data_IF_153757240265
#
_entry.id   IF_153757240265
#
_cell.length_a   1.000
_cell.length_b   1.000
_cell.length_c   1.000
_cell.angle_alpha   90.00
_cell.angle_beta   90.00
_cell.angle_gamma   90.00
#
_symmetry.space_group_name_H-M   'P 1'
#
loop_
_entity.id
_entity.type
_entity.pdbx_description
1 polymer ?
#
# COMPACT_ATOMS: atom_id res chain seq x y z
N UNK A 1 9.27 3.74 -0.60
CA UNK A 1 8.69 4.51 -1.92
C UNK A 1 9.28 3.64 -2.97
N UNK A 2 10.67 3.45 -3.25
CA UNK A 2 10.65 2.56 -4.62
C UNK A 2 9.83 1.21 -4.04
N UNK A 3 10.81 0.30 -3.10
CA UNK A 3 9.90 -0.94 -3.33
C UNK A 3 8.66 -1.19 -3.66
N UNK A 4 7.27 0.12 -3.29
CA UNK A 4 6.01 0.17 -3.48
C UNK A 4 5.68 0.06 -4.62
N UNK A 5 6.39 1.41 -5.54
CA UNK A 5 6.79 1.09 -6.99
C UNK A 5 7.26 0.28 -8.34
N UNK A 6 8.08 -0.93 -7.47
CA UNK A 6 8.49 -1.86 -8.05
C UNK A 6 7.36 -2.58 -8.05
N UNK A 7 6.71 -3.03 -6.83
CA UNK A 7 5.49 -3.94 -6.29
C UNK A 7 4.47 -3.44 -7.22
N UNK A 8 3.69 -2.34 -7.25
CA UNK A 8 2.50 -1.46 -8.23
C UNK A 8 2.70 -2.06 -9.51
N UNK A 9 3.93 -1.89 -10.01
CA UNK A 9 4.40 -2.16 -11.33
C UNK A 9 4.40 -3.38 -11.81
N UNK A 10 4.58 -4.47 -10.73
CA UNK A 10 4.26 -5.76 -10.77
C UNK A 10 3.00 -6.60 -10.74
N UNK A 11 2.47 -5.61 -10.09
CA UNK A 11 0.62 -5.72 -9.77
C UNK A 11 0.24 -5.74 -10.88
N UNK A 12 0.57 -4.10 -12.01
CA UNK A 12 -0.19 -4.16 -12.96
C UNK A 12 0.63 -4.79 -14.05
N UNK A 13 1.20 -5.54 -13.93
CA UNK A 13 1.72 -6.45 -15.51
C UNK A 13 0.85 -7.70 -15.36
N UNK A 14 0.56 -8.35 -13.68
CA UNK A 14 -0.19 -9.10 -13.22
C UNK A 14 -1.47 -8.85 -13.67
N UNK A 15 -1.91 -7.83 -13.05
CA UNK A 15 -3.47 -7.84 -13.57
C UNK A 15 -4.00 -7.44 -15.13
N UNK A 16 -2.99 -7.03 -15.97
CA UNK A 16 -2.70 -7.20 -17.37
C UNK A 16 -2.75 -8.51 -17.74
N UNK A 17 -1.72 -9.19 -17.29
CA UNK A 17 -2.40 -10.73 -17.85
C UNK A 17 -3.29 -11.88 -17.21
N UNK A 18 -3.85 -11.08 -16.25
CA UNK A 18 -5.28 -11.67 -15.80
C UNK A 18 -6.60 -11.55 -16.96
N UNK A 19 -6.55 -9.98 -16.88
CA UNK A 19 -7.58 -9.53 -18.05
C UNK A 19 -7.28 -10.34 -19.41
N UNK A 20 -6.21 -10.49 -19.84
CA UNK A 20 -5.71 -10.84 -21.34
C UNK A 20 -6.38 -12.60 -21.05
N UNK A 21 -5.90 -13.26 -20.69
CA UNK A 21 -5.87 -14.78 -20.06
C UNK A 21 -7.41 -14.97 -19.37
N UNK A 22 -8.06 -14.42 -19.14
CA UNK A 22 -9.77 -14.75 -18.22
C UNK A 22 -9.41 -15.60 -16.61
N UNK A 23 -8.25 -15.25 -16.74
CA UNK A 23 -7.97 -16.20 -15.01
C UNK A 23 -8.40 -16.05 -14.08
N UNK A 24 -8.65 -17.21 -13.16
CA UNK A 24 -9.61 -17.06 -11.64
C UNK A 24 -8.50 -16.95 -10.80
N UNK A 25 -8.46 -16.12 -10.30
CA UNK A 25 -7.88 -16.23 -8.79
C UNK A 25 -8.54 -16.94 -7.51
N UNK A 26 -9.15 -17.59 -7.62
CA UNK A 26 -9.82 -18.19 -6.59
C UNK A 26 -9.28 -19.26 -5.60
N UNK A 27 -8.97 -19.88 -4.52
CA UNK A 27 -8.18 -20.56 -4.00
C UNK A 27 -9.57 -22.32 -3.76
N UNK A 28 -8.88 -23.22 -4.93
CA UNK A 28 -7.99 -23.41 -5.17
C UNK A 28 -7.55 -22.60 -6.79
N UNK A 29 -6.47 -22.81 -6.71
CA UNK A 29 -6.01 -22.02 -8.26
C UNK A 29 -6.35 -22.75 -9.54
N UNK A 30 -7.07 -22.71 -10.28
CA UNK A 30 -7.69 -23.54 -11.15
C UNK A 30 -6.59 -23.35 -12.22
N UNK A 31 -5.66 -22.44 -12.69
CA UNK A 31 -5.18 -22.43 -13.87
C UNK A 31 -3.49 -22.70 -13.02
N UNK A 32 -3.46 -22.63 -12.30
CA UNK A 32 -1.42 -23.14 -11.58
C UNK A 32 -1.01 -21.71 -11.51
N UNK A 33 -1.50 -20.77 -11.18
CA UNK A 33 -1.42 -19.03 -11.32
C UNK A 33 -0.04 -18.67 -9.76
N UNK A 34 -0.24 -20.15 -8.99
CA UNK A 34 0.22 -20.25 -7.99
C UNK A 34 0.47 -18.97 -6.80
N UNK A 35 -0.78 -17.76 -6.97
CA UNK A 35 -0.98 -17.13 -5.74
C UNK A 35 0.40 -16.32 -6.12
N UNK A 36 0.60 -15.71 -7.08
CA UNK A 36 1.43 -14.77 -7.32
C UNK A 36 1.27 -12.97 -7.29
N UNK A 37 0.02 -12.89 -7.80
CA UNK A 37 -0.87 -11.62 -8.11
C UNK A 37 -0.75 -11.33 -6.20
N UNK A 38 -1.68 -12.07 -5.56
CA UNK A 38 -1.68 -11.71 -3.58
C UNK A 38 -0.44 -11.43 -3.14
N UNK A 39 0.60 -11.78 -3.74
CA UNK A 39 1.90 -12.07 -2.88
C UNK A 39 2.55 -10.35 -3.08
N UNK A 40 2.17 -9.96 -4.68
CA UNK A 40 2.74 -8.31 -4.52
C UNK A 40 2.14 -7.37 -3.71
N UNK A 41 0.54 -7.86 -3.48
CA UNK A 41 -0.15 -6.87 -2.73
C UNK A 41 0.12 -7.06 -0.64
N UNK A 42 0.59 -8.52 -0.64
CA UNK A 42 1.27 -8.43 0.38
C UNK A 42 2.44 -7.75 0.62
N UNK A 43 3.37 -7.61 -0.29
CA UNK A 43 4.24 -7.08 -0.31
C UNK A 43 4.21 -5.41 0.33
N UNK A 44 3.60 -4.77 -0.41
CA UNK A 44 2.96 -3.37 -0.66
C UNK A 44 2.39 -2.77 0.96
N UNK A 45 1.33 -4.11 1.22
CA UNK A 45 1.15 -4.20 2.47
C UNK A 45 1.75 -3.54 3.47
N UNK A 46 2.71 -4.47 3.82
CA UNK A 46 3.54 -4.98 5.05
C UNK A 46 4.80 -3.75 4.48
N UNK A 47 5.11 -3.10 3.43
CA UNK A 47 5.84 -1.93 3.06
C UNK A 47 5.18 -0.54 3.44
N UNK A 48 4.41 -0.81 3.53
CA UNK A 48 3.36 0.57 3.36
C UNK A 48 3.22 0.49 5.48
N UNK A 49 2.90 -0.51 5.56
CA UNK A 49 3.31 -0.56 7.57
C UNK A 49 4.92 -0.11 8.25
N UNK A 50 5.99 -0.30 7.36
CA UNK A 50 7.08 -0.37 8.17
C UNK A 50 6.92 1.28 7.71
N UNK A 51 6.75 1.95 6.55
CA UNK A 51 6.85 3.22 6.34
C UNK A 51 5.92 3.90 7.20
N UNK A 52 4.92 3.83 8.30
CA UNK A 52 4.18 4.10 8.63
C UNK A 52 4.71 4.14 9.93
N UNK A 53 5.66 3.17 10.60
CA UNK A 53 6.46 2.78 11.78
C UNK A 53 7.31 4.03 11.51
N UNK A 54 7.68 3.61 10.53
CA UNK A 54 9.15 4.49 10.32
C UNK A 54 9.02 6.23 10.59
N UNK A 55 7.74 6.70 9.64
CA UNK A 55 7.26 8.27 10.56
C UNK A 55 6.99 8.25 11.75
N UNK A 56 6.06 6.66 11.92
CA UNK A 56 5.78 7.58 13.64
C UNK A 56 6.97 7.46 14.24
N UNK A 57 8.17 7.06 14.22
CA UNK A 57 9.59 7.09 14.94
C UNK A 57 10.17 8.47 15.26
N UNK A 58 10.07 8.47 13.43
CA UNK A 58 10.07 10.07 13.14
C UNK A 58 10.07 11.35 14.20
N UNK A 59 8.58 11.25 14.34
CA UNK A 59 7.87 12.27 15.01
C UNK A 59 8.24 11.57 16.21
N UNK A 60 7.69 11.10 16.92
CA UNK A 60 7.43 10.76 17.61
C UNK A 60 8.78 10.58 18.76
N UNK A 61 10.33 10.00 18.31
CA UNK A 61 10.77 9.89 18.93
C UNK A 61 12.34 10.15 18.25
N UNK A 62 12.44 11.74 18.03
CA UNK A 62 13.50 12.11 16.69
C UNK A 62 14.99 11.95 16.99
N UNK A 63 15.04 11.61 18.08
CA UNK A 63 17.03 11.72 19.09
C UNK A 63 17.07 9.70 18.76
N UNK A 64 15.84 8.88 18.86
CA UNK A 64 16.10 7.65 18.73
C UNK A 64 16.55 7.33 17.20
N UNK A 65 14.98 7.95 16.99
CA UNK A 65 14.99 7.65 14.69
C UNK A 65 16.38 8.00 14.53
N UNK A 66 17.23 9.28 14.83
CA UNK A 66 18.51 9.25 14.05
C UNK A 66 19.55 8.73 14.26
N UNK A 67 19.54 7.84 15.00
CA UNK A 67 20.82 6.95 16.20
C UNK A 67 20.65 5.36 15.60
N UNK A 68 19.06 5.27 15.27
CA UNK A 68 19.20 3.61 14.72
C UNK A 68 18.44 3.43 13.85
N UNK A 69 18.19 4.57 12.92
CA UNK A 69 16.88 4.18 11.41
C UNK A 69 18.63 4.89 10.50
N UNK A 70 19.07 3.35 10.06
CA UNK A 70 20.10 3.76 8.84
C UNK A 70 19.63 3.30 7.69
N UNK A 71 20.11 3.86 6.77
CA UNK A 71 19.60 3.06 5.32
C UNK A 71 19.55 2.05 5.05
N UNK A 72 20.75 1.22 5.56
CA UNK A 72 20.97 0.07 5.74
C UNK A 72 19.80 -1.14 6.40
N UNK A 73 19.38 -0.45 7.63
CA UNK A 73 18.23 -0.92 8.36
C UNK A 73 16.86 -0.91 7.32
N UNK A 74 16.65 0.24 6.21
CA UNK A 74 15.74 0.61 5.65
C UNK A 74 15.46 -0.68 4.49
N UNK A 75 16.57 -0.65 4.18
CA UNK A 75 17.15 -1.63 2.99
C UNK A 75 16.71 -3.33 3.41
N UNK A 76 17.47 -3.19 4.45
CA UNK A 76 17.07 -4.37 5.54
C UNK A 76 15.61 -5.49 5.21
N UNK A 77 14.99 -3.97 6.37
CA UNK A 77 13.37 -3.78 6.00
C UNK A 77 12.80 -4.12 4.72
N UNK A 78 12.86 -4.06 3.70
CA UNK A 78 12.63 -3.78 2.74
C UNK A 78 13.08 -5.36 1.82
N UNK A 79 13.83 -5.82 2.04
CA UNK A 79 14.24 -7.12 1.96
C UNK A 79 13.67 -8.32 2.29
N UNK A 80 13.24 -7.93 3.58
CA UNK A 80 12.64 -8.50 4.92
C UNK A 80 10.94 -8.73 4.03
N UNK A 81 10.40 -7.58 3.66
CA UNK A 81 9.43 -7.68 3.38
C UNK A 81 9.04 -8.72 2.04
N UNK A 82 9.93 -8.80 1.30
CA UNK A 82 9.90 -9.75 0.09
C UNK A 82 10.27 -11.50 0.32
N UNK A 83 11.25 -11.36 1.19
CA UNK A 83 11.39 -12.79 1.72
C UNK A 83 10.28 -13.46 2.33
N UNK A 84 9.25 -12.47 3.29
CA UNK A 84 8.54 -12.67 4.14
C UNK A 84 7.35 -13.69 3.38
N UNK A 85 7.02 -12.65 2.20
CA UNK A 85 5.97 -12.77 1.70
C UNK A 85 6.14 -13.97 0.43
N UNK A 86 7.01 -14.22 -0.08
CA UNK A 86 7.59 -15.38 -0.89
C UNK A 86 7.75 -16.29 0.00
N UNK A 87 7.96 -16.60 1.28
CA UNK A 87 8.21 -17.97 2.62
C UNK A 87 6.84 -18.10 2.70
N UNK A 88 6.10 -17.07 3.04
CA UNK A 88 4.55 -17.64 2.91
C UNK A 88 3.98 -18.41 2.17
N UNK A 89 4.20 -17.77 0.28
CA UNK A 89 3.78 -18.09 -0.61
C UNK A 89 4.36 -19.79 -0.83
N UNK A 90 5.70 -19.71 -0.77
CA UNK A 90 6.15 -21.24 -0.77
C UNK A 90 5.10 -22.67 -0.09
N UNK A 91 5.13 -21.65 1.57
CA UNK A 91 4.40 -22.84 2.82
C UNK A 91 3.43 -23.20 1.86
N UNK A 92 2.36 -21.96 1.27
CA UNK A 92 0.82 -22.70 0.62
C UNK A 92 0.58 -22.94 -0.32
N UNK A 93 2.19 -23.33 -1.15
CA UNK A 93 2.12 -23.98 -2.52
C UNK A 93 2.36 -25.79 -1.88
N UNK A 94 3.25 -26.14 -1.16
CA UNK A 94 3.64 -26.92 -0.50
C UNK A 94 2.83 -27.79 0.57
N UNK A 95 1.59 -27.25 0.88
CA UNK A 95 1.10 -27.91 1.78
C UNK A 95 -0.74 -28.29 1.23
N UNK A 96 -1.35 -29.31 1.93
CA UNK A 96 -2.55 -29.85 1.45
C UNK A 96 -3.51 -28.68 1.12
N UNK A 97 -4.68 -28.99 0.43
CA UNK A 97 -5.70 -27.72 -0.13
C UNK A 97 -6.16 -27.23 0.84
N UNK A 98 -6.89 -28.34 1.94
CA UNK A 98 -8.14 -27.94 3.31
C UNK A 98 -6.83 -26.89 4.34
N UNK A 99 -5.32 -26.89 4.42
CA UNK A 99 -4.70 -26.07 5.14
C UNK A 99 -4.30 -24.78 4.84
N UNK A 100 -3.94 -24.98 3.14
CA UNK A 100 -4.16 -23.94 2.77
C UNK A 100 -5.21 -23.27 2.51
N UNK A 101 -5.75 -23.40 2.77
CA UNK A 101 -7.44 -22.40 2.59
C UNK A 101 -7.31 -21.73 3.96
N UNK A 102 -6.71 -22.47 4.92
CA UNK A 102 -6.84 -21.69 6.50
C UNK A 102 -5.57 -21.04 6.31
N UNK A 103 -4.73 -21.22 5.94
CA UNK A 103 -3.31 -19.94 5.92
C UNK A 103 -3.93 -18.97 4.91
N UNK A 104 -4.49 -18.87 3.92
CA UNK A 104 -5.45 -17.69 3.20
C UNK A 104 -6.70 -17.04 4.35
N UNK A 105 -7.22 -17.92 4.84
CA UNK A 105 -8.03 -16.86 5.82
C UNK A 105 -7.33 -16.23 6.63
N UNK A 106 -6.31 -17.02 7.40
CA UNK A 106 -5.58 -16.58 8.68
C UNK A 106 -5.01 -15.27 7.73
N UNK A 107 -4.35 -15.45 6.84
CA UNK A 107 -3.43 -14.04 5.92
C UNK A 107 -5.13 -12.73 5.92
N UNK A 108 -6.00 -13.37 5.27
CA UNK A 108 -6.43 -12.34 5.32
C UNK A 108 -7.20 -11.54 6.17
N UNK A 109 -7.26 -12.40 7.58
CA UNK A 109 -7.52 -11.82 8.91
C UNK A 109 -5.95 -10.68 9.17
N UNK A 110 -5.07 -11.38 8.90
CA UNK A 110 -3.91 -10.33 9.17
C UNK A 110 -3.77 -9.37 8.74
N UNK A 111 -4.06 -9.03 7.55
CA UNK A 111 -3.98 -7.80 6.45
C UNK A 111 -4.97 -7.03 6.76
N UNK A 112 -6.49 -7.48 7.29
CA UNK A 112 -6.72 -6.72 7.97
C UNK A 112 -6.82 -5.70 9.34
N UNK A 113 -6.13 -6.61 10.04
CA UNK A 113 -5.33 -6.38 11.76
C UNK A 113 -4.51 -4.93 10.50
N UNK A 114 -3.36 -5.44 9.77
CA UNK A 114 -2.33 -4.80 9.40
C UNK A 114 -3.21 -3.22 8.88
N UNK A 115 -3.87 -3.06 8.39
CA UNK A 115 -4.48 -2.00 7.98
C UNK A 115 -5.24 -1.03 8.82
N UNK A 116 -6.55 -1.82 9.70
CA UNK A 116 -6.65 -1.37 11.00
C UNK A 116 -5.81 -0.30 11.41
N UNK A 117 -4.24 -1.32 12.22
CA UNK A 117 -3.57 -0.60 13.02
C UNK A 117 -2.56 0.86 11.81
N UNK A 118 -2.69 0.44 10.48
CA UNK A 118 -2.06 1.92 9.78
C UNK A 118 -3.18 2.90 9.64
N UNK A 119 -4.39 2.38 9.59
CA UNK A 119 -5.17 3.76 10.14
C UNK A 119 -5.06 4.22 11.28
N UNK A 120 -4.90 3.83 12.46
CA UNK A 120 -4.73 3.79 13.81
C UNK A 120 -3.60 4.81 13.65
N UNK A 121 -2.73 4.24 13.23
CA UNK A 121 -1.16 5.03 13.36
C UNK A 121 -1.49 6.50 12.49
N UNK A 122 -1.89 6.73 11.51
CA UNK A 122 -2.27 7.22 10.48
C UNK A 122 -3.05 8.75 11.71
N UNK A 123 -3.95 8.26 12.27
CA UNK A 123 -4.71 9.19 12.92
C UNK A 123 -4.15 9.89 14.11
N UNK A 124 -3.43 8.83 15.10
CA UNK A 124 -2.53 9.23 16.36
C UNK A 124 -1.11 10.12 15.55
N UNK A 125 -0.70 10.33 14.30
CA UNK A 125 0.09 11.09 13.67
C UNK A 125 -0.66 12.16 13.07
N UNK A 126 -1.95 12.35 13.00
CA UNK A 126 -2.16 13.47 12.49
C UNK A 126 -2.50 14.50 14.08
N UNK A 127 -3.25 13.92 14.97
CA UNK A 127 -3.56 14.54 16.03
C UNK A 127 -2.22 14.93 16.48
N UNK A 128 -0.89 14.36 16.77
CA UNK A 128 0.11 14.72 17.19
C UNK A 128 0.64 16.33 16.30
N UNK A 129 0.84 16.19 14.87
CA UNK A 129 1.27 16.84 14.03
C UNK A 129 0.68 17.72 14.16
N UNK A 130 -1.18 17.82 14.02
CA UNK A 130 -1.95 19.41 14.60
C UNK A 130 -1.48 19.78 16.22
N UNK A 131 -1.16 18.92 17.03
CA UNK A 131 -0.95 19.41 18.25
C UNK A 131 0.02 20.15 18.56
N UNK A 132 1.32 19.64 17.60
CA UNK A 132 2.65 20.55 17.19
C UNK A 132 2.21 21.86 16.42
N UNK A 133 1.77 21.95 15.37
CA UNK A 133 1.22 22.94 14.71
C UNK A 133 0.46 24.19 15.31
N UNK A 134 -0.65 23.59 16.56
CA UNK A 134 -1.21 24.68 16.88
C UNK A 134 -0.57 25.74 18.47
N UNK A 135 0.37 24.77 18.81
CA UNK A 135 1.84 25.35 19.43
C UNK A 135 2.88 26.34 18.81
N UNK A 136 3.01 26.17 17.35
CA UNK A 136 3.58 26.68 17.15
C UNK A 136 3.53 28.30 16.90
N UNK A 137 3.93 29.49 16.98
CA UNK A 137 3.65 30.94 16.58
C UNK A 137 3.14 30.69 14.82
N UNK A 138 2.17 31.89 14.30
CA UNK A 138 2.18 31.80 13.03
C UNK A 138 3.21 32.45 12.40
N UNK A 139 3.77 31.49 11.42
CA UNK A 139 5.17 31.42 10.51
C UNK A 139 4.89 30.93 9.46
N UNK A 140 5.70 31.52 8.23
CA UNK A 140 5.57 31.19 6.86
C UNK A 140 5.48 29.38 7.01
N UNK A 141 6.90 28.95 7.76
CA UNK A 141 7.05 27.33 7.87
C UNK A 141 5.64 26.50 8.32
N UNK A 142 4.71 27.16 9.40
CA UNK A 142 3.25 26.35 10.07
C UNK A 142 2.34 26.45 8.64
N UNK A 143 2.39 27.38 7.38
CA UNK A 143 1.84 27.26 6.93
C UNK A 143 1.91 25.84 5.26
N UNK A 144 3.45 25.73 5.32
CA UNK A 144 3.77 24.74 4.89
C UNK A 144 3.64 23.00 5.80
N UNK A 145 3.07 23.80 6.82
CA UNK A 145 2.98 21.82 7.32
C UNK A 145 1.60 22.13 7.61
N UNK A 146 0.64 23.27 7.44
CA UNK A 146 -1.15 22.98 7.33
C UNK A 146 -1.26 22.00 6.37
N UNK A 147 -0.10 22.35 4.74
CA UNK A 147 -0.74 21.95 3.36
C UNK A 147 -0.32 20.45 3.88
N UNK A 148 0.79 20.06 4.59
CA UNK A 148 1.58 18.42 5.00
C UNK A 148 0.40 17.45 5.40
N UNK A 149 -0.27 18.50 6.39
CA UNK A 149 -1.60 17.97 6.94
C UNK A 149 -2.53 17.52 5.94
N UNK A 150 -3.06 18.42 5.47
CA UNK A 150 -4.26 18.46 4.51
C UNK A 150 -3.95 17.07 3.52
N UNK A 151 -2.93 17.08 3.44
CA UNK A 151 -2.24 15.82 2.63
C UNK A 151 -2.47 14.14 2.96
N UNK A 152 -2.25 14.93 3.96
CA UNK A 152 -2.32 12.80 5.06
C UNK A 152 -3.88 12.55 5.37
N UNK A 153 -5.12 13.77 5.74
CA UNK A 153 -6.03 13.45 5.58
C UNK A 153 -6.40 13.05 4.56
N UNK A 154 -6.09 13.45 3.36
CA UNK A 154 -6.94 13.03 1.98
C UNK A 154 -6.22 12.16 1.33
N UNK A 155 -5.09 11.53 2.03
CA UNK A 155 -4.62 10.22 2.11
C UNK A 155 -5.57 9.07 2.81
N UNK A 156 -6.22 9.43 3.66
CA UNK A 156 -6.70 8.58 4.57
C UNK A 156 -7.84 8.21 3.91
N UNK A 157 -8.75 9.44 3.36
CA UNK A 157 -10.01 9.42 3.01
C UNK A 157 -10.02 8.29 1.43
N UNK A 158 -9.17 8.80 0.96
CA UNK A 158 -8.92 8.17 -0.26
C UNK A 158 -8.79 6.56 -0.33
N UNK A 159 -8.08 6.29 0.81
CA UNK A 159 -7.47 4.94 1.48
C UNK A 159 -8.49 4.23 1.96
N UNK A 160 -10.07 5.33 2.73
CA UNK A 160 -10.80 4.22 3.59
C UNK A 160 -11.72 4.07 2.53
N UNK A 161 -11.47 4.98 1.53
CA UNK A 161 -12.89 4.97 -0.03
C UNK A 161 -12.86 3.80 -0.47
N UNK A 162 -11.30 3.52 -0.86
CA UNK A 162 -10.60 2.77 -1.85
C UNK A 162 -10.62 1.48 -1.50
N UNK A 163 -10.82 0.94 -0.03
CA UNK A 163 -10.68 0.02 0.39
C UNK A 163 -11.97 -0.67 1.21
N UNK A 164 -12.60 0.24 1.82
CA UNK A 164 -13.95 -0.73 2.65
C UNK A 164 -14.99 -1.48 1.88
N UNK A 165 -15.11 -0.87 0.51
CA UNK A 165 -15.60 -1.92 -0.16
C UNK A 165 -14.99 -3.28 -0.20
N UNK A 166 -14.20 -3.27 -0.12
CA UNK A 166 -13.25 -4.63 -0.50
C UNK A 166 -12.98 -5.32 1.03
N UNK A 167 -13.22 -4.87 2.36
CA UNK A 167 -13.17 -5.04 3.50
C UNK A 167 -14.25 -5.78 3.55
N UNK A 168 -15.62 -4.75 3.47
CA UNK A 168 -17.05 -5.53 3.50
C UNK A 168 -17.07 -6.54 2.83
N UNK A 169 -16.58 -6.64 1.89
CA UNK A 169 -16.94 -8.12 0.59
C UNK A 169 -16.33 -8.91 1.35
N UNK A 170 -14.86 -9.47 1.70
CA UNK A 170 -14.02 -10.01 2.15
C UNK A 170 -14.60 -10.76 4.07
N UNK A 171 -15.32 -9.57 4.42
CA UNK A 171 -15.71 -9.59 6.12
C UNK A 171 -17.42 -10.51 5.91
N UNK A 172 -17.65 -10.24 4.46
CA UNK A 172 -19.50 -10.79 4.62
C UNK A 172 -19.17 -12.15 4.00
N UNK A 173 -17.99 -12.61 3.39
CA UNK A 173 -17.48 -14.04 2.73
C UNK A 173 -16.56 -14.97 3.61
N UNK A 174 -16.41 -13.85 4.45
CA UNK A 174 -15.83 -15.06 6.03
C UNK A 174 -16.87 -15.18 7.13
N UNK A 175 -17.82 -14.50 6.83
CA UNK A 175 -18.66 -14.46 8.22
C UNK A 175 -20.01 -15.23 7.85
N UNK A 176 -20.85 -14.78 6.55
CA UNK A 176 -21.95 -15.71 5.46
C UNK A 176 -21.32 -16.60 4.81
N UNK A 177 -21.24 -17.84 4.71
CA UNK A 177 -20.87 -18.53 3.32
C UNK A 177 -21.68 -18.01 1.57
N UNK A 178 -22.62 -16.93 2.14
CA UNK A 178 -22.90 -16.48 1.00
C UNK A 178 -22.67 -15.06 0.94
N UNK A 179 -21.65 -14.58 -0.05
CA UNK A 179 -21.08 -13.43 -0.77
C UNK A 179 -20.92 -13.32 -2.41
N UNK A 180 -21.08 -12.28 -2.61
CA UNK A 180 -21.01 -12.23 -3.95
C UNK A 180 -20.09 -12.51 -5.19
N UNK A 181 -20.01 -14.42 -5.56
CA UNK A 181 -18.83 -14.20 -6.28
C UNK A 181 -18.95 -13.96 -7.87
N UNK A 182 -17.92 -13.63 -7.80
CA UNK A 182 -17.52 -13.42 -9.82
C UNK A 182 -16.93 -13.84 -10.51
N UNK A 183 -17.44 -14.26 -11.09
CA UNK A 183 -16.66 -15.67 -11.99
C UNK A 183 -15.50 -14.93 -12.56
N UNK A 184 -14.91 -14.10 -12.94
CA UNK A 184 -13.79 -13.05 -12.85
C UNK A 184 -13.29 -12.60 -12.07
N UNK A 185 -11.94 -12.18 -11.26
CA UNK A 185 -11.77 -11.62 -10.18
C UNK A 185 -11.13 -10.40 -10.78
N UNK A 186 -10.66 -10.21 -12.08
CA UNK A 186 -10.43 -8.51 -12.85
C UNK A 186 -11.91 -8.43 -12.94
N UNK A 187 -12.92 -8.45 -13.07
CA UNK A 187 -14.13 -7.59 -12.66
C UNK A 187 -14.93 -7.97 -11.73
N UNK A 188 -13.95 -7.55 -10.42
CA UNK A 188 -14.72 -7.43 -9.53
C UNK A 188 -14.68 -6.33 -9.43
N UNK A 189 -15.65 -5.32 -8.96
CA UNK A 189 -15.39 -4.07 -8.36
C UNK A 189 -14.91 -3.69 -7.61
N UNK A 190 -15.25 -4.43 -6.47
CA UNK A 190 -14.37 -4.35 -5.12
C UNK A 190 -12.68 -4.22 -4.89
N UNK A 191 -12.33 -5.35 -6.08
CA UNK A 191 -11.05 -5.72 -6.35
C UNK A 191 -10.29 -4.75 -7.16
N UNK A 192 -10.74 -4.38 -8.01
CA UNK A 192 -10.68 -3.43 -8.97
C UNK A 192 -10.38 -1.92 -7.92
N UNK A 193 -11.41 -1.41 -7.07
CA UNK A 193 -11.17 -0.84 -6.20
C UNK A 193 -9.94 -0.59 -5.47
N UNK A 194 -9.67 -1.86 -4.50
CA UNK A 194 -8.29 -1.87 -3.41
C UNK A 194 -7.33 -1.71 -4.26
N UNK A 195 -7.25 -2.18 -5.85
CA UNK A 195 -6.14 -2.25 -7.16
C UNK A 195 -5.58 -0.94 -7.31
N UNK A 196 -6.53 0.09 -7.31
CA UNK A 196 -6.56 1.24 -7.89
C UNK A 196 -5.95 2.32 -6.77
N UNK A 197 -5.42 1.70 -5.33
CA UNK A 197 -4.98 2.02 -4.51
C UNK A 197 -3.08 2.51 -4.87
N UNK A 198 -3.04 1.35 -6.12
CA UNK A 198 -1.47 1.03 -6.30
C UNK A 198 -1.39 2.62 -7.36
N UNK A 199 -2.54 3.11 -7.72
CA UNK A 199 -2.28 4.57 -9.14
C UNK A 199 -2.40 5.66 -7.75
N UNK A 200 -3.21 5.86 -6.94
CA UNK A 200 -3.02 6.85 -6.26
C UNK A 200 -2.15 6.81 -5.31
N UNK A 201 -1.41 5.91 -4.80
CA UNK A 201 0.12 5.88 -4.00
C UNK A 201 0.96 6.69 -4.69
N UNK A 202 1.59 6.54 -5.91
CA UNK A 202 2.70 7.22 -6.72
C UNK A 202 2.16 8.38 -7.41
N UNK A 203 0.72 8.83 -7.26
CA UNK A 203 0.18 9.91 -7.24
C UNK A 203 -0.04 11.06 -6.42
N UNK A 204 -0.14 10.67 -4.94
CA UNK A 204 0.14 11.44 -3.64
C UNK A 204 1.22 11.43 -3.75
N UNK A 205 2.49 10.80 -3.79
CA UNK A 205 3.41 10.75 -3.57
C UNK A 205 4.46 12.03 -4.53
N UNK A 206 4.04 12.37 -5.55
CA UNK A 206 4.19 13.46 -6.77
C UNK A 206 3.15 14.52 -6.17
N UNK A 207 2.11 14.53 -5.54
CA UNK A 207 1.37 16.07 -5.05
C UNK A 207 1.91 16.25 -3.74
N UNK A 208 2.38 15.04 -2.78
CA UNK A 208 2.64 15.66 -1.88
C UNK A 208 3.80 16.06 -1.47
N UNK A 209 5.08 15.91 -2.53
CA UNK A 209 6.28 16.04 -2.08
C UNK A 209 7.01 16.87 -3.26
N UNK A 210 7.47 18.00 -3.06
CA UNK A 210 7.35 19.85 -3.96
C UNK A 210 8.77 18.94 -4.92
N UNK A 211 9.75 18.14 -3.68
CA UNK A 211 11.25 17.53 -4.25
C UNK A 211 10.94 16.80 -5.47
N UNK A 212 9.63 15.90 -5.14
CA UNK A 212 9.74 15.17 -5.88
C UNK A 212 9.38 15.08 -7.35
N UNK A 213 8.07 16.16 -7.17
CA UNK A 213 7.70 17.28 -8.34
C UNK A 213 8.09 18.03 -9.45
N UNK A 214 9.60 17.84 -8.79
CA UNK A 214 10.81 18.61 -9.27
C UNK A 214 11.06 17.91 -10.14
N UNK A 215 11.83 16.59 -9.52
CA UNK A 215 12.29 15.37 -10.50
C UNK A 215 11.93 15.10 -11.85
N UNK A 216 10.11 14.61 -11.16
CA UNK A 216 9.48 14.33 -12.64
C UNK A 216 9.28 15.52 -13.48
N UNK A 217 9.57 16.72 -12.93
CA UNK A 217 9.26 18.11 -13.78
C UNK A 217 10.44 17.93 -14.80
N UNK A 218 11.78 17.95 -14.21
CA UNK A 218 12.74 17.82 -14.91
C UNK A 218 13.29 17.00 -15.74
N UNK A 219 13.03 15.60 -15.52
CA UNK A 219 13.22 14.45 -15.89
C UNK A 219 12.35 13.60 -16.74
N UNK A 220 11.30 13.72 -16.88
CA UNK A 220 10.40 13.31 -17.61
C UNK A 220 9.32 13.99 -18.32
N UNK A 221 8.88 15.28 -18.14
CA UNK A 221 8.06 16.27 -18.94
C UNK A 221 9.27 17.28 -19.20
N UNK A 222 10.63 17.14 -19.58
CA UNK A 222 11.25 17.70 -19.89
C UNK A 222 11.70 17.34 -21.47
N UNK A 223 11.87 15.60 -21.08
CA UNK A 223 11.94 14.89 -22.21
C UNK A 223 10.49 15.01 -23.10
N UNK A 224 9.43 14.48 -22.51
CA UNK A 224 8.02 14.20 -23.08
C UNK A 224 7.68 15.22 -23.78
N UNK A 225 7.91 16.83 -23.02
CA UNK A 225 7.57 17.76 -23.82
C UNK A 225 8.66 18.79 -23.77
N UNK A 226 9.95 18.99 -24.85
CA UNK A 226 10.41 19.88 -24.92
C UNK A 226 10.24 20.97 -25.00
N UNK A 227 10.15 22.36 -24.07
CA UNK A 227 9.90 23.35 -24.40
C UNK A 227 11.17 24.01 -25.49
N UNK A 228 10.76 24.09 -26.74
CA UNK A 228 11.61 24.61 -27.43
C UNK A 228 11.60 26.48 -26.88
N UNK A 229 12.96 26.83 -26.74
CA UNK A 229 13.07 27.96 -26.18
C UNK A 229 12.67 28.79 -27.51
N UNK A 230 11.63 29.80 -27.39
CA UNK A 230 11.90 31.07 -28.34
C UNK A 230 12.59 32.38 -27.93
#
# INVERSE_FOLDING_TARGET
MLNTSVSDTLTGFSVYYLGLFDVQEGYPSRNGTFYILPSFLGVNLLTFLFAQFDRYLAVCYPFFYNRFIARSVVIGTCAFCWIYTYTILIVQNMVPISKAAQINAFGVMTLQIIVLVKVLMTIKLYVIARNHLVREPPSADGDSKKESLRIIVFVVICFLALWCPSFVNIIVRQLTRGGLRFRNEATNPFAIMARLNALVTPALYVWGSPSLRGAVRSTVWRRICPCRPR
#
